data_IF_113812636786
#
_entry.id   IF_113812636786
#
_cell.length_a   1.000
_cell.length_b   1.000
_cell.length_c   1.000
_cell.angle_alpha   90.00
_cell.angle_beta   90.00
_cell.angle_gamma   90.00
#
_symmetry.space_group_name_H-M   'P 1'
#
loop_
_entity.id
_entity.type
_entity.pdbx_description
1 polymer ?
#
# COMPACT_ATOMS: atom_id res chain seq x y z
N UNK A 1 -12.76 10.62 10.98
CA UNK A 1 -11.53 11.69 11.19
C UNK A 1 -10.15 11.21 11.44
N UNK A 2 -9.45 11.31 11.23
CA UNK A 2 -7.60 10.99 11.60
C UNK A 2 -7.64 12.41 12.58
N UNK A 3 -6.49 11.44 13.04
CA UNK A 3 -5.60 12.69 14.08
C UNK A 3 -4.42 13.08 13.67
N UNK A 4 -3.95 14.49 14.39
CA UNK A 4 -3.17 15.25 13.59
C UNK A 4 -1.70 14.43 14.07
N UNK A 5 -1.06 14.52 12.75
CA UNK A 5 0.52 13.71 13.17
C UNK A 5 0.22 12.39 13.05
N UNK A 6 -0.81 11.54 12.47
CA UNK A 6 -1.12 10.43 12.07
C UNK A 6 0.06 9.65 12.00
N UNK A 7 0.24 8.36 11.75
CA UNK A 7 0.87 7.83 10.33
C UNK A 7 0.05 6.70 9.49
N UNK A 8 0.14 6.67 8.84
CA UNK A 8 -0.85 5.87 7.76
C UNK A 8 -0.17 4.97 7.02
N UNK A 9 -0.93 3.83 7.17
CA UNK A 9 -0.31 2.61 6.08
C UNK A 9 -1.99 2.27 5.45
N UNK A 10 -1.86 2.50 4.05
CA UNK A 10 -3.25 2.08 3.03
C UNK A 10 -3.16 0.95 2.69
N UNK A 11 -3.41 0.05 3.07
CA UNK A 11 -3.25 -1.29 2.47
C UNK A 11 -4.84 -2.04 1.36
N UNK A 12 -5.10 -0.78 1.48
CA UNK A 12 -6.51 -1.08 0.48
C UNK A 12 -6.32 -0.87 -1.18
N UNK A 13 -6.83 -1.98 -1.60
CA UNK A 13 -6.37 -1.98 -3.37
C UNK A 13 -7.21 -2.23 -4.15
N UNK A 14 -8.27 -1.31 -4.35
CA UNK A 14 -9.43 -1.79 -4.89
C UNK A 14 -9.39 -1.27 -6.43
N UNK A 15 -9.73 -1.83 -7.60
CA UNK A 15 -10.07 -1.41 -9.25
C UNK A 15 -11.33 -0.57 -9.31
N UNK A 16 -10.96 0.61 -9.56
CA UNK A 16 -11.75 1.16 -10.32
C UNK A 16 -11.81 1.65 -11.50
N UNK A 17 -13.22 1.74 -12.28
CA UNK A 17 -13.09 1.81 -13.57
C UNK A 17 -12.11 3.57 -14.16
N UNK A 18 -11.53 2.75 -15.14
CA UNK A 18 -10.73 4.16 -15.96
C UNK A 18 -10.65 4.02 -16.92
N UNK A 19 -10.92 5.17 -17.86
CA UNK A 19 -11.18 5.33 -19.36
C UNK A 19 -9.27 5.82 -20.09
N UNK A 20 -8.62 6.38 -18.76
CA UNK A 20 -7.47 7.11 -18.75
C UNK A 20 -5.90 5.81 -18.73
N UNK A 21 -6.70 4.94 -18.21
CA UNK A 21 -5.58 3.43 -18.34
C UNK A 21 -5.67 2.44 -19.30
N UNK A 22 -4.09 2.15 -20.01
CA UNK A 22 -4.50 1.03 -20.80
C UNK A 22 -5.38 -0.40 -20.28
N UNK A 23 -5.44 -0.34 -18.97
CA UNK A 23 -6.10 -1.72 -17.93
C UNK A 23 -7.35 -1.34 -17.92
N UNK A 24 -8.21 -0.61 -18.71
CA UNK A 24 -9.43 -0.01 -18.09
C UNK A 24 -9.94 0.12 -16.86
N UNK A 25 -8.78 0.17 -15.87
CA UNK A 25 -8.94 0.77 -14.77
C UNK A 25 -7.75 1.36 -13.74
N UNK A 26 -7.84 1.87 -12.51
CA UNK A 26 -6.68 2.11 -11.77
C UNK A 26 -6.80 2.10 -10.53
N UNK A 27 -6.14 1.82 -9.72
CA UNK A 27 -5.80 1.04 -8.38
C UNK A 27 -6.18 2.62 -7.27
N UNK A 28 -7.08 2.24 -6.51
CA UNK A 28 -7.46 3.47 -5.29
C UNK A 28 -7.59 2.80 -4.18
N UNK A 29 -7.28 3.62 -3.25
CA UNK A 29 -6.61 2.94 -1.79
C UNK A 29 -8.30 3.26 -0.72
N UNK A 30 -7.70 2.83 0.38
CA UNK A 30 -9.23 2.96 1.70
C UNK A 30 -9.29 4.89 1.66
N UNK A 31 -8.18 5.06 1.78
CA UNK A 31 -8.30 6.21 2.54
C UNK A 31 -7.91 7.56 1.41
N UNK A 32 -8.54 8.59 1.64
CA UNK A 32 -9.02 10.02 0.65
C UNK A 32 -7.23 10.74 1.17
N UNK A 33 -6.66 10.27 0.10
CA UNK A 33 -5.24 10.59 0.26
C UNK A 33 -5.06 12.10 0.12
N UNK A 34 -5.88 12.73 -0.72
CA UNK A 34 -5.60 14.60 -0.79
C UNK A 34 -5.77 15.14 0.81
N UNK A 35 -7.18 14.55 1.18
CA UNK A 35 -7.50 15.13 2.60
C UNK A 35 -7.04 14.74 3.67
N UNK A 36 -6.51 13.66 3.52
CA UNK A 36 -5.70 13.31 4.76
C UNK A 36 -4.13 13.74 4.87
N UNK A 37 -3.55 13.96 3.79
CA UNK A 37 -2.07 13.88 3.56
C UNK A 37 -1.41 15.05 4.55
N UNK A 38 -1.93 16.01 4.36
CA UNK A 38 -1.74 17.63 5.35
C UNK A 38 -2.04 16.94 6.70
N UNK A 39 -2.42 16.27 7.41
CA UNK A 39 -2.76 15.92 8.65
C UNK A 39 -1.51 15.02 9.18
N UNK A 40 -0.82 13.79 8.18
CA UNK A 40 -0.55 12.70 8.50
C UNK A 40 0.86 12.98 8.47
N UNK A 41 2.05 12.40 9.53
CA UNK A 41 2.97 13.03 9.49
C UNK A 41 3.63 11.64 8.40
N UNK A 42 3.33 10.71 8.29
CA UNK A 42 3.73 9.86 7.26
C UNK A 42 2.08 9.31 6.73
N UNK A 43 2.73 8.79 5.25
CA UNK A 43 1.08 8.12 4.25
C UNK A 43 1.35 7.25 3.21
N UNK A 44 0.92 6.16 3.20
CA UNK A 44 1.18 5.06 1.88
C UNK A 44 0.33 6.01 0.74
N UNK A 45 1.00 6.14 -0.70
CA UNK A 45 0.20 6.25 -1.35
C UNK A 45 -0.53 4.64 -2.14
N UNK A 46 -1.52 4.86 -2.27
CA UNK A 46 -2.19 3.83 -3.83
C UNK A 46 -2.37 4.27 -5.00
N UNK A 47 -1.83 3.94 -5.95
CA UNK A 47 -0.61 2.47 -5.72
C UNK A 47 0.58 3.05 -5.81
N UNK A 48 1.55 1.99 -5.23
CA UNK A 48 2.99 2.51 -4.95
C UNK A 48 3.49 2.38 -3.55
N UNK A 49 2.33 2.08 -2.33
CA UNK A 49 2.43 1.76 -1.11
C UNK A 49 2.85 0.41 -1.11
N UNK A 50 1.54 -0.49 -0.01
CA UNK A 50 2.21 -1.48 0.60
C UNK A 50 2.28 -2.58 -0.73
N UNK A 51 1.81 -2.77 -1.75
CA UNK A 51 1.97 -3.74 -2.53
C UNK A 51 2.87 -4.42 -2.98
N UNK A 52 4.58 -3.28 -3.18
CA UNK A 52 5.39 -3.69 -3.40
C UNK A 52 6.41 -4.68 -1.60
N UNK A 53 5.44 -4.18 -0.81
CA UNK A 53 6.46 -4.62 0.20
C UNK A 53 5.81 -5.74 0.75
N UNK A 54 4.74 -6.42 0.33
CA UNK A 54 4.22 -7.79 -0.04
C UNK A 54 5.18 -8.46 -0.78
N UNK A 55 5.77 -8.29 -2.08
CA UNK A 55 6.62 -8.99 -2.78
C UNK A 55 7.82 -9.40 -2.08
N UNK A 56 8.64 -8.22 -1.62
CA UNK A 56 9.53 -7.76 -1.01
C UNK A 56 9.60 -9.15 0.30
N UNK A 57 8.41 -8.97 1.72
CA UNK A 57 8.68 -10.04 1.95
C UNK A 57 8.01 -11.23 2.22
N UNK A 58 7.30 -11.75 1.04
CA UNK A 58 7.30 -13.06 0.48
C UNK A 58 8.70 -13.40 0.27
N UNK A 59 9.41 -12.75 -0.53
CA UNK A 59 10.91 -13.41 -0.97
C UNK A 59 11.38 -13.40 0.28
N UNK A 60 11.77 -12.47 1.16
CA UNK A 60 12.25 -12.61 2.28
C UNK A 60 12.03 -13.78 3.47
N UNK A 61 10.47 -14.18 3.36
CA UNK A 61 10.08 -15.19 3.89
C UNK A 61 10.40 -16.85 2.96
N UNK A 62 10.73 -16.57 2.00
CA UNK A 62 11.26 -17.68 1.45
C UNK A 62 12.20 -17.79 1.56
N UNK A 63 13.64 -16.58 1.35
CA UNK A 63 15.02 -17.21 1.99
C UNK A 63 14.97 -17.72 3.15
N UNK A 64 14.32 -17.00 4.25
CA UNK A 64 15.09 -17.24 5.50
C UNK A 64 14.16 -18.75 6.01
N UNK A 65 12.88 -19.47 5.19
CA UNK A 65 12.84 -20.40 5.03
C UNK A 65 13.56 -21.42 4.20
N UNK A 66 14.56 -21.32 3.50
CA UNK A 66 15.80 -21.92 2.76
C UNK A 66 16.70 -22.15 3.48
N UNK A 67 17.33 -20.83 4.31
CA UNK A 67 17.94 -21.14 5.41
C UNK A 67 17.05 -21.59 6.47
N UNK A 68 16.72 -22.23 6.52
CA UNK A 68 16.08 -23.09 7.78
C UNK A 68 16.42 -21.99 9.14
N UNK A 69 15.95 -20.71 9.19
CA UNK A 69 15.94 -19.68 10.35
C UNK A 69 14.90 -19.49 11.24
N UNK A 70 13.56 -19.80 10.03
CA UNK A 70 12.45 -19.85 10.83
C UNK A 70 12.15 -20.89 10.40
N UNK A 71 11.68 -21.94 10.97
CA UNK A 71 11.20 -23.29 11.53
C UNK A 71 12.78 -24.58 11.37
#
# INVERSE_FOLDING_TARGET
>A
MVKEGVVIIDVGTTRVPSTETKSGFRLKGDVAFNEVAPKASYITPVPGGVGLMTIISLLKNTLLAAKKTVY
#
